data_IF_529007104243
#
_entry.id   IF_529007104243
#
_cell.length_a   1.000
_cell.length_b   1.000
_cell.length_c   1.000
_cell.angle_alpha   90.00
_cell.angle_beta   90.00
_cell.angle_gamma   90.00
#
_symmetry.space_group_name_H-M   'P 1'
#
loop_
_entity.id
_entity.type
_entity.pdbx_description
1 polymer ?
#
# COMPACT_ATOMS: atom_id res chain seq x y z
N UNK A 1 15.64 -14.18 -0.79
CA UNK A 1 16.15 -13.31 0.19
C UNK A 1 14.47 -12.59 1.00
N UNK A 2 13.49 -12.48 0.16
CA UNK A 2 12.51 -11.72 1.13
C UNK A 2 11.85 -12.62 1.98
N UNK A 3 11.51 -13.99 1.44
CA UNK A 3 10.86 -14.67 2.06
C UNK A 3 11.79 -15.04 3.42
N UNK A 4 12.93 -15.22 3.47
CA UNK A 4 13.60 -15.30 4.86
C UNK A 4 13.66 -13.89 5.34
N UNK A 5 13.44 -13.17 5.01
CA UNK A 5 13.56 -11.95 5.75
C UNK A 5 12.04 -11.11 6.68
N UNK A 6 11.13 -11.82 5.79
CA UNK A 6 9.73 -11.75 6.30
C UNK A 6 9.81 -12.83 7.57
N UNK A 7 10.21 -14.09 7.38
CA UNK A 7 9.98 -14.87 8.45
C UNK A 7 10.75 -14.72 9.56
N UNK A 8 12.13 -13.87 9.46
CA UNK A 8 13.58 -12.89 10.16
C UNK A 8 12.43 -11.95 10.80
N UNK A 9 11.39 -11.46 10.50
CA UNK A 9 10.57 -10.23 11.14
C UNK A 9 9.10 -10.43 11.46
N UNK A 10 8.61 -11.83 11.64
CA UNK A 10 7.91 -12.81 12.12
C UNK A 10 6.14 -12.12 11.24
N UNK A 11 6.49 -11.50 9.71
CA UNK A 11 5.84 -11.15 8.56
C UNK A 11 5.54 -12.55 7.77
N UNK A 12 3.98 -13.26 8.36
CA UNK A 12 3.42 -14.30 7.22
C UNK A 12 2.46 -13.85 6.59
N UNK A 13 2.51 -14.56 5.15
CA UNK A 13 1.24 -13.94 4.04
C UNK A 13 0.43 -15.19 4.53
N UNK A 14 -0.52 -15.06 4.06
CA UNK A 14 -1.81 -16.03 3.78
C UNK A 14 -2.28 -16.80 2.37
N UNK A 15 -2.61 -17.63 2.23
CA UNK A 15 -2.49 -18.49 0.74
C UNK A 15 -3.32 -17.62 0.07
N UNK A 16 -3.95 -16.59 -0.01
CA UNK A 16 -4.78 -15.86 -0.81
C UNK A 16 -3.87 -14.58 -1.03
N UNK A 17 -3.05 -14.00 -0.02
CA UNK A 17 -1.83 -12.94 0.24
C UNK A 17 -0.93 -13.28 0.60
N UNK A 18 0.10 -13.87 -0.48
CA UNK A 18 1.42 -14.61 -0.17
C UNK A 18 2.47 -13.10 0.51
N UNK A 19 3.49 -13.55 0.98
CA UNK A 19 4.38 -12.04 0.86
C UNK A 19 5.20 -12.15 -0.49
N UNK A 20 4.74 -11.05 -1.08
CA UNK A 20 5.71 -10.84 -2.60
C UNK A 20 6.31 -9.56 -2.64
N UNK A 21 6.96 -9.05 -3.33
CA UNK A 21 7.58 -7.85 -3.63
C UNK A 21 6.78 -7.13 -4.32
N UNK A 22 5.76 -7.59 -4.89
CA UNK A 22 4.53 -6.52 -5.41
C UNK A 22 3.88 -6.09 -4.37
N UNK A 23 3.46 -7.41 -3.11
CA UNK A 23 2.61 -6.93 -2.38
C UNK A 23 3.10 -6.01 -0.93
N UNK A 24 4.40 -6.19 -1.03
CA UNK A 24 5.21 -4.86 -0.29
C UNK A 24 4.97 -3.54 -1.13
N UNK A 25 5.44 -3.85 -1.97
CA UNK A 25 5.37 -2.28 -2.76
C UNK A 25 3.75 -1.61 -2.64
N UNK A 26 2.96 -2.61 -2.76
CA UNK A 26 1.85 -1.94 -2.21
C UNK A 26 1.19 -1.24 -0.83
N UNK A 27 1.20 -2.28 -0.22
CA UNK A 27 1.89 -1.78 1.14
C UNK A 27 2.70 -0.49 1.21
N UNK A 28 3.74 -0.24 1.18
CA UNK A 28 4.28 0.87 0.93
C UNK A 28 3.57 1.80 0.49
N UNK A 29 2.88 1.66 -0.78
CA UNK A 29 2.52 3.20 -1.20
C UNK A 29 1.39 3.46 -0.36
N UNK A 30 0.56 2.24 0.25
CA UNK A 30 -0.44 2.35 1.06
C UNK A 30 -0.33 2.97 1.90
N UNK A 31 0.84 2.61 2.88
CA UNK A 31 1.14 3.15 4.03
C UNK A 31 1.65 5.06 3.97
N UNK A 32 2.57 5.41 2.87
CA UNK A 32 3.18 6.49 2.47
C UNK A 32 1.79 7.36 2.25
N UNK A 33 0.82 7.15 1.61
CA UNK A 33 -0.31 7.60 1.35
C UNK A 33 -0.99 7.69 2.34
N UNK A 34 -1.32 7.23 3.32
CA UNK A 34 -1.95 7.61 4.67
C UNK A 34 -0.82 8.14 5.79
N UNK A 35 0.05 8.12 5.71
CA UNK A 35 0.82 8.77 6.19
C UNK A 35 0.81 10.54 5.87
N UNK A 36 0.34 10.94 5.10
CA UNK A 36 0.14 11.94 3.94
C UNK A 36 1.10 12.33 3.05
N UNK A 37 1.93 11.76 3.16
CA UNK A 37 3.17 12.22 1.85
C UNK A 37 3.00 12.39 0.61
N UNK A 38 3.61 13.44 -0.30
CA UNK A 38 3.44 13.58 -0.80
C UNK A 38 3.19 12.76 -2.72
N UNK A 39 2.01 12.87 -3.24
CA UNK A 39 2.27 11.51 -4.58
C UNK A 39 3.44 11.66 -5.25
N UNK A 40 4.07 12.63 -5.70
CA UNK A 40 5.07 13.07 -6.24
C UNK A 40 6.27 12.23 -5.54
N UNK A 41 6.78 12.26 -3.85
CA UNK A 41 7.71 11.64 -3.68
C UNK A 41 7.82 10.17 -3.14
N UNK A 42 5.87 9.83 -3.09
CA UNK A 42 5.83 8.12 -3.16
C UNK A 42 6.44 7.91 -4.39
N UNK A 43 5.64 8.39 -5.46
CA UNK A 43 6.32 8.21 -7.15
C UNK A 43 7.17 7.91 -7.28
N UNK A 44 8.13 9.10 -6.93
CA UNK A 44 9.94 9.21 -6.98
C UNK A 44 10.42 7.83 -6.49
N UNK A 45 9.98 7.62 -5.21
CA UNK A 45 10.44 6.46 -4.24
C UNK A 45 10.33 5.08 -5.14
N UNK A 46 8.91 4.68 -5.74
CA UNK A 46 8.55 3.52 -6.59
C UNK A 46 8.66 3.64 -7.75
N UNK A 47 9.20 4.79 -8.37
CA UNK A 47 9.35 4.88 -9.57
C UNK A 47 8.30 4.69 -10.61
N UNK A 48 7.22 5.14 -10.15
CA UNK A 48 5.92 4.91 -10.62
C UNK A 48 5.98 6.00 -12.21
N UNK A 49 5.86 5.95 -13.27
CA UNK A 49 6.12 6.98 -14.57
C UNK A 49 4.51 7.46 -14.44
N UNK A 50 3.22 7.00 -14.09
CA UNK A 50 2.30 7.55 -14.03
C UNK A 50 1.50 7.83 -13.34
N UNK A 51 1.10 8.43 -12.76
CA UNK A 51 0.14 9.08 -11.68
C UNK A 51 -1.45 8.06 -11.47
N UNK A 52 -2.03 7.35 -12.48
CA UNK A 52 -2.75 6.58 -12.99
C UNK A 52 -2.47 5.05 -12.09
N UNK A 53 -1.28 4.78 -12.52
CA UNK A 53 -1.13 3.47 -11.88
C UNK A 53 -0.78 3.36 -10.09
N UNK A 54 -0.65 4.91 -9.71
CA UNK A 54 -0.15 4.61 -8.50
C UNK A 54 -1.88 4.90 -7.66
N UNK A 55 -3.11 5.71 -8.23
CA UNK A 55 -3.90 6.13 -7.57
C UNK A 55 -4.90 4.76 -7.63
N UNK A 56 -4.83 3.37 -8.07
CA UNK A 56 -5.21 2.55 -7.33
C UNK A 56 -5.08 2.07 -6.03
N UNK A 57 -3.50 2.41 -5.38
CA UNK A 57 -3.51 2.55 -4.26
C UNK A 57 -4.03 3.42 -3.37
N UNK A 58 -3.39 4.68 -4.33
CA UNK A 58 -4.18 5.47 -3.04
C UNK A 58 -5.98 5.68 -2.43
N UNK A 59 -6.61 5.46 -3.89
CA UNK A 59 -7.83 4.57 -3.46
C UNK A 59 -8.24 3.76 -2.55
N UNK A 60 -7.25 2.61 -2.55
CA UNK A 60 -7.63 1.30 -1.42
C UNK A 60 -7.11 1.97 0.21
N UNK A 61 -6.25 3.07 0.02
CA UNK A 61 -5.38 3.46 1.22
C UNK A 61 -6.71 4.36 1.61
N UNK A 62 -7.12 5.18 0.64
CA UNK A 62 -8.53 6.35 1.17
C UNK A 62 -9.82 5.48 1.57
N UNK A 63 -9.85 4.68 1.06
CA UNK A 63 -11.25 4.07 1.07
C UNK A 63 -11.34 3.62 2.74
N UNK A 64 -10.32 2.89 3.82
CA UNK A 64 -10.94 2.98 5.33
C UNK A 64 -11.29 3.90 6.03
N UNK A 65 -10.37 5.19 5.54
CA UNK A 65 -9.99 6.33 6.41
C UNK A 65 -11.32 7.63 6.34
N UNK A 66 -11.39 7.62 5.06
CA UNK A 66 -12.14 8.52 3.84
C UNK A 66 -14.35 7.96 3.71
N UNK A 67 -13.99 6.97 3.77
CA UNK A 67 -15.10 5.80 3.48
C UNK A 67 -16.32 7.38 3.74
N UNK A 68 -16.96 7.41 2.38
CA UNK A 68 -18.49 7.90 2.78
C UNK A 68 -19.54 6.98 3.84
N UNK A 69 -19.44 5.49 3.64
CA UNK A 69 -20.19 5.04 4.32
C UNK A 69 -19.99 5.18 5.79
N UNK A 70 -18.96 5.27 6.28
CA UNK A 70 -18.07 5.22 7.60
C UNK A 70 -18.37 6.97 8.31
N UNK A 71 -18.45 8.01 7.26
CA UNK A 71 -19.05 9.83 7.87
C UNK A 71 -19.68 9.49 7.74
N UNK A 72 -20.65 8.44 7.43
CA UNK A 72 -22.24 8.70 7.52
C UNK A 72 -22.88 7.32 8.65
N UNK A 73 -21.94 6.84 9.13
CA UNK A 73 -22.15 5.82 10.27
C UNK A 73 -22.71 4.43 10.00
N UNK A 74 -22.67 3.76 9.15
CA UNK A 74 -22.74 2.90 8.38
C UNK A 74 -22.18 1.75 8.40
#
# INVERSE_FOLDING_TARGET
VLLRRAEQAGVEGTHLEPVSPHGLRAGFVTQATKAGLPDEAIMAHTRHKDAKTMRRYVRRARLLDDSPARKLGL
#
